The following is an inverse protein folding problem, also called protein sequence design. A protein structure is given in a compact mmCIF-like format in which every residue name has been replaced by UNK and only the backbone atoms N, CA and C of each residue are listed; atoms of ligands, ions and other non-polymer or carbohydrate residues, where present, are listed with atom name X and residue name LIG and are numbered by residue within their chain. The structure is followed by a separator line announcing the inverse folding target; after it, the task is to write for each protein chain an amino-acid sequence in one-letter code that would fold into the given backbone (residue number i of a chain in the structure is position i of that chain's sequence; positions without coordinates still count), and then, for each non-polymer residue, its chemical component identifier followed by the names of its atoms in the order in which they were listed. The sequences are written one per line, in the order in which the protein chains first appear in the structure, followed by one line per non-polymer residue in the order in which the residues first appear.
data_IF_698139484693
#
_entry.id   IF_698139484693
#
_cell.length_a   1.000
_cell.length_b   1.000
_cell.length_c   1.000
_cell.angle_alpha   90.00
_cell.angle_beta   90.00
_cell.angle_gamma   90.00
#
_symmetry.space_group_name_H-M   'P 1'
#
loop_
_entity.id
_entity.type
_entity.pdbx_description
1 polymer ?
#
# COMPACT_ATOMS: atom_id res chain seq x y z
N UNK A 1 -4.17 21.22 -9.44
CA UNK A 1 -3.50 19.91 -9.54
C UNK A 1 -4.37 19.40 -10.40
N UNK A 2 -4.02 18.07 -11.10
CA UNK A 2 -4.35 17.28 -12.10
C UNK A 2 -4.54 15.91 -11.04
N UNK A 3 -6.06 15.48 -11.27
CA UNK A 3 -6.38 13.85 -10.74
C UNK A 3 -6.91 13.32 -11.30
N UNK A 4 -6.64 12.16 -11.03
CA UNK A 4 -7.38 10.89 -11.76
C UNK A 4 -8.58 10.10 -10.57
N UNK A 5 -9.62 10.73 -10.16
CA UNK A 5 -10.72 10.49 -9.41
C UNK A 5 -12.26 10.66 -10.17
N UNK A 6 -12.77 9.85 -10.13
CA UNK A 6 -14.38 10.03 -10.19
C UNK A 6 -14.78 11.15 -9.41
N UNK A 7 -15.27 12.43 -10.03
CA UNK A 7 -15.81 13.50 -9.02
C UNK A 7 -16.91 13.53 -7.86
N UNK A 8 -16.75 12.43 -7.63
CA UNK A 8 -17.20 12.21 -6.12
C UNK A 8 -16.98 11.96 -4.76
N UNK A 9 -15.34 11.81 -5.39
CA UNK A 9 -14.36 11.55 -4.37
C UNK A 9 -14.08 13.06 -3.84
N UNK A 10 -14.43 14.05 -4.87
CA UNK A 10 -13.66 15.73 -4.06
C UNK A 10 -14.54 16.39 -3.16
N UNK A 11 -15.95 15.99 -3.45
CA UNK A 11 -16.53 16.60 -2.03
C UNK A 11 -16.30 16.62 -1.04
N UNK A 12 -15.88 15.08 -0.71
CA UNK A 12 -15.60 15.04 0.81
C UNK A 12 -14.36 15.55 1.87
N UNK A 13 -13.63 16.61 0.68
CA UNK A 13 -12.20 16.73 1.28
C UNK A 13 -12.59 18.40 1.57
N UNK A 14 -11.49 18.66 2.24
CA UNK A 14 -10.91 19.91 2.47
C UNK A 14 -9.69 20.58 1.00
N UNK A 15 -10.11 21.34 0.34
CA UNK A 15 -9.27 21.60 -0.68
C UNK A 15 -9.01 23.31 -0.58
N UNK A 16 -7.93 23.64 -0.65
CA UNK A 16 -7.31 25.18 -0.20
C UNK A 16 -7.99 25.35 -1.85
N UNK A 17 -8.65 26.83 -1.78
CA UNK A 17 -9.65 27.64 -3.16
C UNK A 17 -8.36 27.89 -4.10
N UNK A 18 -7.12 28.24 -3.34
CA UNK A 18 -5.91 27.87 -3.96
C UNK A 18 -5.41 27.26 -4.96
N UNK A 19 -6.26 25.80 -5.21
CA UNK A 19 -5.90 24.58 -5.93
C UNK A 19 -6.79 24.99 -7.10
N UNK A 20 -6.59 24.76 -8.64
CA UNK A 20 -7.05 24.86 -9.20
C UNK A 20 -7.23 23.12 -9.27
N UNK A 21 -8.36 22.52 -9.84
CA UNK A 21 -8.50 21.06 -9.99
C UNK A 21 -9.08 20.87 -11.60
N UNK A 22 -8.18 19.74 -11.87
CA UNK A 22 -8.60 19.15 -13.29
C UNK A 22 -9.07 17.91 -12.99
N UNK A 23 -10.21 17.42 -13.22
CA UNK A 23 -10.75 15.69 -13.39
C UNK A 23 -10.37 15.38 -14.67
N UNK A 24 -9.30 14.22 -15.05
CA UNK A 24 -8.84 13.55 -15.87
C UNK A 24 -9.98 13.28 -16.76
N UNK A 25 -10.97 12.22 -15.94
CA UNK A 25 -11.85 11.86 -16.47
C UNK A 25 -13.03 12.53 -16.59
N UNK A 26 -13.13 13.76 -16.27
CA UNK A 26 -14.28 14.51 -17.45
C UNK A 26 -13.53 14.81 -18.78
N UNK A 27 -12.34 15.36 -18.49
CA UNK A 27 -11.37 15.32 -20.01
C UNK A 27 -11.45 14.46 -21.23
N UNK A 28 -11.19 13.61 -20.26
CA UNK A 28 -11.57 11.89 -21.59
C UNK A 28 -11.78 11.07 -20.83
N UNK A 29 -13.23 10.77 -21.02
CA UNK A 29 -13.65 9.40 -20.77
C UNK A 29 -13.75 8.24 -21.00
N UNK A 30 -13.06 8.47 -22.01
CA UNK A 30 -12.31 7.19 -22.71
C UNK A 30 -10.70 6.72 -22.15
N UNK A 31 -9.83 7.66 -21.45
CA UNK A 31 -8.78 6.99 -20.95
C UNK A 31 -9.31 5.61 -19.96
N UNK A 32 -8.15 4.86 -20.32
CA UNK A 32 -7.64 3.67 -19.86
C UNK A 32 -7.69 4.28 -18.10
N UNK A 33 -8.64 3.38 -17.58
CA UNK A 33 -8.62 3.34 -16.07
C UNK A 33 -7.10 3.99 -15.47
N UNK A 34 -7.79 5.56 -14.74
CA UNK A 34 -7.05 5.94 -14.01
C UNK A 34 -5.75 6.76 -14.14
N UNK A 35 -5.36 6.93 -15.18
CA UNK A 35 -4.41 7.79 -15.20
C UNK A 35 -4.21 8.80 -15.72
N UNK A 36 -5.62 9.31 -16.34
CA UNK A 36 -5.47 10.82 -17.07
C UNK A 36 -4.89 11.40 -18.13
N UNK A 37 -3.57 11.07 -18.52
CA UNK A 37 -2.74 10.90 -19.23
C UNK A 37 -3.14 12.26 -20.19
N UNK A 38 -3.82 11.56 -21.15
CA UNK A 38 -4.27 12.29 -22.46
C UNK A 38 -4.57 13.83 -21.73
N UNK A 39 -5.19 14.40 -20.50
CA UNK A 39 -5.88 15.47 -20.41
C UNK A 39 -4.71 16.42 -19.39
N UNK A 40 -3.66 15.71 -19.33
CA UNK A 40 -2.72 16.32 -18.69
C UNK A 40 -1.86 17.71 -19.43
N UNK A 41 -1.44 17.26 -21.11
CA UNK A 41 -0.95 17.99 -21.86
C UNK A 41 -1.67 19.53 -22.14
N UNK A 42 -2.87 18.87 -22.85
CA UNK A 42 -4.00 20.22 -22.72
C UNK A 42 -3.80 21.14 -21.48
N UNK A 43 -3.70 20.82 -20.02
CA UNK A 43 -3.91 21.51 -19.00
C UNK A 43 -2.74 22.23 -18.69
N UNK A 44 -1.05 21.28 -19.20
CA UNK A 44 0.42 21.95 -19.27
C UNK A 44 0.04 23.03 -20.18
N UNK A 45 -0.34 22.82 -21.65
CA UNK A 45 -0.22 23.73 -22.62
C UNK A 45 -1.47 24.89 -22.13
N UNK A 46 -2.20 24.93 -21.36
CA UNK A 46 -3.13 26.13 -20.98
C UNK A 46 -2.67 26.51 -19.62
N UNK A 47 -1.62 26.50 -18.72
CA UNK A 47 -2.05 26.32 -17.77
C UNK A 47 -0.38 26.86 -17.58
N UNK A 48 0.60 26.88 -18.63
CA UNK A 48 1.86 27.39 -18.27
C UNK A 48 2.26 27.36 -17.46
N UNK A 49 2.71 26.03 -16.44
CA UNK A 49 3.65 26.17 -14.97
C UNK A 49 4.93 26.19 -14.82
N UNK A 50 5.72 26.86 -14.12
CA UNK A 50 6.86 26.79 -13.66
C UNK A 50 7.47 25.37 -13.53
N UNK A 51 6.66 24.70 -12.54
CA UNK A 51 7.19 23.42 -12.07
C UNK A 51 5.95 22.37 -12.33
N UNK A 52 6.51 21.19 -12.81
CA UNK A 52 5.40 20.15 -13.24
C UNK A 52 5.95 19.06 -11.63
N UNK A 53 5.02 18.77 -11.31
CA UNK A 53 5.20 18.11 -9.81
C UNK A 53 4.13 16.71 -9.83
N UNK A 54 5.02 15.65 -10.54
CA UNK A 54 4.74 14.44 -10.59
C UNK A 54 4.77 13.73 -9.50
N UNK A 55 3.59 12.75 -9.17
CA UNK A 55 3.45 11.91 -8.14
C UNK A 55 2.24 10.67 -8.58
N UNK A 56 3.19 9.45 -9.05
CA UNK A 56 2.72 8.18 -9.44
C UNK A 56 3.64 7.13 -9.84
N UNK A 57 3.26 5.93 -10.13
CA UNK A 57 4.26 4.75 -10.33
C UNK A 57 4.84 5.47 -11.61
N UNK A 58 6.65 4.97 -11.62
CA UNK A 58 7.60 4.59 -12.57
C UNK A 58 6.64 5.12 -14.23
N UNK A 59 5.77 4.08 -14.89
CA UNK A 59 5.61 4.01 -16.28
C UNK A 59 5.00 4.82 -16.43
N UNK A 60 3.81 5.23 -15.10
CA UNK A 60 2.77 6.09 -15.33
C UNK A 60 3.32 7.83 -15.64
N UNK A 61 4.54 8.05 -14.79
CA UNK A 61 5.48 9.68 -14.42
C UNK A 61 5.94 9.87 -15.81
N UNK A 62 7.03 8.53 -16.00
CA UNK A 62 7.99 8.80 -17.88
C UNK A 62 6.63 8.68 -18.63
N UNK A 63 5.47 7.90 -18.83
CA UNK A 63 4.72 8.47 -20.09
C UNK A 63 3.82 9.69 -19.87
N UNK A 64 3.97 10.43 -18.80
CA UNK A 64 3.35 11.65 -18.44
C UNK A 64 4.41 12.70 -19.32
N UNK A 65 5.84 12.90 -19.18
CA UNK A 65 6.72 13.54 -19.05
C UNK A 65 7.40 13.08 -21.06
N UNK A 66 7.15 11.82 -21.57
CA UNK A 66 7.08 11.50 -22.85
C UNK A 66 6.04 12.39 -23.58
N UNK A 67 4.78 12.27 -22.96
CA UNK A 67 3.71 13.03 -23.84
C UNK A 67 3.71 14.87 -24.41
N UNK A 68 4.63 15.13 -22.98
CA UNK A 68 4.49 17.30 -23.10
C UNK A 68 5.21 17.12 -24.35
N UNK A 69 5.03 17.99 -24.97
CA UNK A 69 5.81 18.73 -26.10
C UNK A 69 7.12 18.98 -25.40
N UNK A 70 8.07 19.41 -25.92
CA UNK A 70 9.78 19.94 -25.49
C UNK A 70 9.59 21.39 -25.20
N UNK A 71 8.55 22.13 -26.54
CA UNK A 71 8.34 23.81 -26.04
C UNK A 71 7.16 24.33 -24.92
N UNK A 72 7.08 23.01 -24.38
CA UNK A 72 5.95 23.33 -23.43
C UNK A 72 5.93 22.79 -22.01
N UNK A 73 7.12 22.04 -21.84
CA UNK A 73 8.19 21.54 -20.85
C UNK A 73 8.48 22.72 -19.87
N UNK A 74 7.50 22.64 -18.80
CA UNK A 74 8.11 23.56 -17.57
C UNK A 74 9.46 23.23 -17.05
N UNK A 75 10.26 24.34 -17.01
CA UNK A 75 11.59 24.72 -16.64
C UNK A 75 12.40 23.82 -15.38
N UNK A 76 11.05 23.56 -14.76
CA UNK A 76 11.81 22.72 -13.36
C UNK A 76 10.78 21.55 -13.07
N UNK A 77 11.30 20.32 -13.15
CA UNK A 77 10.48 19.11 -12.71
C UNK A 77 10.58 18.42 -11.35
N UNK A 78 9.97 18.29 -11.10
CA UNK A 78 9.62 17.02 -9.91
C UNK A 78 9.22 15.69 -10.11
N UNK A 79 9.46 15.13 -9.32
CA UNK A 79 9.00 13.85 -9.83
C UNK A 79 9.08 12.63 -8.18
N UNK A 80 8.07 12.24 -7.86
CA UNK A 80 7.84 11.77 -6.30
C UNK A 80 7.30 10.11 -7.02
N UNK A 81 8.33 9.12 -7.13
CA UNK A 81 8.31 7.96 -7.22
C UNK A 81 7.60 6.62 -6.38
N UNK A 82 6.59 6.17 -6.75
CA UNK A 82 5.74 4.78 -6.30
C UNK A 82 6.87 4.25 -7.04
N UNK A 83 8.32 3.28 -6.30
CA UNK A 83 8.83 2.26 -6.58
C UNK A 83 8.40 1.19 -5.96
N UNK A 84 7.96 -0.22 -6.42
CA UNK A 84 6.85 -0.89 -6.03
C UNK A 84 8.33 -2.39 -5.96
N UNK A 85 8.94 -2.30 -6.95
CA UNK A 85 9.73 -3.67 -7.00
C UNK A 85 11.08 -3.19 -7.25
N UNK A 86 11.94 -4.03 -6.81
CA UNK A 86 13.29 -3.64 -7.34
C UNK A 86 13.81 -4.16 -9.23
N UNK A 87 14.57 -3.74 -9.77
CA UNK A 87 14.48 -3.89 -10.75
C UNK A 87 13.56 -3.95 -11.82
N UNK A 88 12.38 -2.99 -12.08
CA UNK A 88 11.37 -2.67 -12.94
C UNK A 88 11.98 -2.24 -14.24
N UNK A 89 11.06 -2.12 -15.41
CA UNK A 89 11.42 -2.20 -16.52
C UNK A 89 12.45 -1.34 -17.03
N UNK A 90 13.86 -1.18 -17.14
CA UNK A 90 14.54 -0.37 -17.38
C UNK A 90 14.67 0.60 -17.99
N UNK A 91 13.78 0.15 -19.36
CA UNK A 91 13.54 1.26 -20.17
C UNK A 91 12.96 2.23 -19.86
N UNK A 92 12.04 2.10 -18.65
CA UNK A 92 11.28 3.58 -17.95
C UNK A 92 12.68 4.11 -17.35
N UNK A 93 13.53 3.73 -16.39
CA UNK A 93 14.28 4.17 -15.48
C UNK A 93 15.17 5.30 -16.57
N UNK A 94 15.51 4.60 -17.97
CA UNK A 94 16.37 5.18 -18.94
C UNK A 94 15.60 6.16 -19.80
N UNK A 95 14.38 6.20 -20.25
CA UNK A 95 13.58 7.94 -20.46
C UNK A 95 13.31 8.45 -19.34
N UNK A 96 13.53 8.17 -17.83
CA UNK A 96 13.28 8.73 -17.03
C UNK A 96 14.68 10.09 -16.74
N UNK A 97 15.73 9.25 -16.87
CA UNK A 97 17.39 9.76 -17.13
C UNK A 97 17.26 10.89 -18.13
N UNK A 98 16.53 10.87 -19.21
CA UNK A 98 16.48 11.45 -20.59
C UNK A 98 15.79 13.14 -20.61
N UNK A 99 14.97 12.79 -19.43
CA UNK A 99 13.91 14.03 -19.12
C UNK A 99 15.25 14.89 -18.40
N UNK A 100 15.79 15.04 -17.76
CA UNK A 100 16.77 15.54 -16.91
C UNK A 100 15.67 16.11 -15.69
N UNK A 101 15.75 15.50 -15.01
CA UNK A 101 14.44 16.07 -13.66
C UNK A 101 15.71 16.50 -12.80
N UNK A 102 14.60 17.63 -12.26
CA UNK A 102 15.68 18.60 -11.37
C UNK A 102 15.44 17.60 -9.62
N UNK A 103 14.79 16.93 -9.74
CA UNK A 103 14.91 16.20 -8.43
C UNK A 103 13.69 15.31 -8.61
N UNK A 104 14.43 13.86 -7.90
CA UNK A 104 13.46 12.92 -7.93
C UNK A 104 13.24 12.35 -6.45
N UNK A 105 11.61 12.25 -5.76
CA UNK A 105 11.84 11.98 -4.53
C UNK A 105 11.19 10.86 -4.42
N UNK A 106 11.88 9.87 -3.78
CA UNK A 106 11.47 8.67 -3.74
C UNK A 106 10.98 8.07 -1.74
N UNK A 107 10.05 6.97 -1.52
CA UNK A 107 9.85 7.08 -0.30
C UNK A 107 10.36 6.45 0.84
N UNK A 108 11.49 5.96 0.36
CA UNK A 108 12.52 5.66 1.28
C UNK A 108 14.02 5.29 0.75
N UNK A 109 15.33 5.07 1.84
CA UNK A 109 16.62 4.94 1.38
C UNK A 109 16.84 3.67 0.57
N UNK A 110 16.13 2.70 0.52
CA UNK A 110 16.36 1.35 -0.28
C UNK A 110 15.97 1.80 -1.46
N UNK A 111 14.82 2.58 -2.20
CA UNK A 111 14.76 3.24 -3.27
C UNK A 111 16.07 3.84 -3.62
N UNK A 112 16.57 4.81 -2.76
CA UNK A 112 17.42 5.88 -3.31
C UNK A 112 18.65 4.75 -3.29
N UNK A 113 19.03 4.27 -2.52
CA UNK A 113 20.23 3.30 -2.69
C UNK A 113 19.95 2.20 -4.05
N UNK A 114 18.81 2.37 -4.50
CA UNK A 114 18.50 1.17 -6.03
C UNK A 114 18.87 1.83 -6.60
N UNK A 115 18.13 3.54 -7.02
CA UNK A 115 18.49 4.29 -8.21
C UNK A 115 19.61 4.27 -8.26
N UNK A 116 20.35 4.89 -7.38
CA UNK A 116 21.89 5.50 -7.24
C UNK A 116 22.96 4.27 -7.50
N UNK A 117 23.37 3.24 -6.39
CA UNK A 117 23.90 1.93 -6.82
C UNK A 117 24.00 1.11 -7.97
N UNK A 118 22.57 0.49 -7.79
CA UNK A 118 21.71 -0.55 -9.12
C UNK A 118 22.03 0.53 -10.60
N UNK A 119 21.09 1.62 -10.55
CA UNK A 119 21.08 2.13 -11.84
C UNK A 119 21.69 3.18 -11.99
N UNK A 120 22.56 3.82 -11.50
CA UNK A 120 23.19 4.59 -11.49
C UNK A 120 22.83 6.01 -11.91
N UNK A 121 21.55 6.31 -11.33
CA UNK A 121 20.98 7.88 -10.99
C UNK A 121 22.55 8.92 -10.48
N UNK A 122 22.20 10.57 -10.65
CA UNK A 122 22.83 11.02 -9.73
C UNK A 122 22.50 11.39 -8.17
N UNK A 123 23.30 10.79 -7.34
CA UNK A 123 22.53 10.51 -6.14
C UNK A 123 21.97 12.19 -5.94
N UNK A 124 23.26 13.47 -5.91
CA UNK A 124 22.35 14.67 -5.56
C UNK A 124 21.09 15.17 -6.25
N UNK A 125 20.79 14.27 -7.38
CA UNK A 125 19.15 14.68 -7.62
C UNK A 125 18.08 13.41 -6.82
N UNK A 126 18.44 12.93 -6.16
CA UNK A 126 17.64 12.26 -5.02
C UNK A 126 17.48 12.29 -3.88
N UNK A 127 16.30 12.44 -3.37
CA UNK A 127 15.61 12.60 -1.68
C UNK A 127 15.01 12.16 -1.66
N UNK A 128 14.86 11.39 -0.17
CA UNK A 128 14.06 10.29 0.48
C UNK A 128 13.04 11.39 1.12
N UNK A 129 11.79 11.08 0.51
CA UNK A 129 10.39 11.73 0.71
C UNK A 129 9.21 10.42 1.21
N UNK A 130 9.96 10.10 2.73
CA UNK A 130 8.58 9.16 3.20
C UNK A 130 6.79 9.78 2.89
N UNK A 131 6.15 8.91 2.54
CA UNK A 131 4.61 9.32 3.28
C UNK A 131 4.55 9.40 5.05
N UNK A 132 3.69 10.99 5.18
CA UNK A 132 3.27 10.90 6.30
C UNK A 132 2.29 10.27 7.18
N UNK A 133 2.22 9.65 8.22
CA UNK A 133 0.73 9.38 8.61
C UNK A 133 -0.21 10.18 9.55
N UNK A 134 -1.20 10.42 9.47
CA UNK A 134 -2.14 11.35 10.21
C UNK A 134 -2.46 10.95 11.18
N UNK A 135 -2.05 11.22 12.06
CA UNK A 135 -1.78 10.85 13.80
C UNK A 135 -3.08 11.18 14.28
N UNK A 136 -4.01 12.58 13.80
CA UNK A 136 -5.00 13.25 14.78
C UNK A 136 -6.41 12.51 13.68
N UNK A 137 -5.82 11.75 12.93
CA UNK A 137 -7.33 10.83 12.24
C UNK A 137 -7.32 9.27 12.74
N UNK A 138 -6.29 8.22 13.46
CA UNK A 138 -6.28 7.61 14.15
C UNK A 138 -5.99 7.76 15.36
N UNK A 139 -7.12 7.37 15.89
CA UNK A 139 -7.32 7.58 17.56
C UNK A 139 -7.22 5.88 18.16
N UNK A 140 -6.96 5.96 19.26
CA UNK A 140 -7.04 5.11 20.36
C UNK A 140 -8.64 4.69 20.19
N UNK A 141 -9.94 3.97 20.33
CA UNK A 141 -10.63 3.96 21.13
C UNK A 141 -11.09 2.62 21.88
N UNK A 142 -12.49 2.31 22.57
CA UNK A 142 -12.63 1.45 22.78
C UNK A 142 -12.69 0.19 21.85
N UNK A 143 -12.04 -1.07 22.19
CA UNK A 143 -11.73 -2.26 21.19
C UNK A 143 -13.54 -2.73 21.62
N UNK A 144 -13.93 -3.06 22.79
CA UNK A 144 -15.15 -3.56 22.56
C UNK A 144 -16.48 -2.93 21.86
N UNK A 145 -16.63 -1.21 21.69
CA UNK A 145 -17.19 -0.96 20.99
C UNK A 145 -16.74 -0.86 19.79
N UNK A 146 -15.66 -0.72 19.13
CA UNK A 146 -15.19 -1.13 17.81
C UNK A 146 -15.75 -2.18 17.13
N UNK A 147 -15.10 -3.36 17.86
CA UNK A 147 -15.78 -4.77 17.67
C UNK A 147 -17.69 -4.92 17.58
N UNK A 148 -18.23 -4.45 18.41
CA UNK A 148 -19.41 -4.45 18.01
C UNK A 148 -20.01 -3.43 16.88
N UNK A 149 -19.48 -2.79 16.46
CA UNK A 149 -19.51 -1.59 15.18
C UNK A 149 -19.25 -2.35 14.08
N UNK A 150 -17.59 -3.57 14.05
CA UNK A 150 -17.43 -3.86 13.06
C UNK A 150 -18.08 -5.15 12.77
N UNK A 151 -18.53 -5.81 13.82
CA UNK A 151 -19.47 -7.45 14.17
C UNK A 151 -18.87 -8.10 14.10
N UNK A 152 -17.79 -8.00 15.25
CA UNK A 152 -16.99 -8.93 16.16
C UNK A 152 -17.44 -9.31 17.89
N UNK A 153 -17.37 -10.61 17.95
CA UNK A 153 -17.49 -10.47 19.46
C UNK A 153 -16.19 -10.14 20.40
N UNK A 154 -16.66 -9.83 21.69
CA UNK A 154 -15.12 -9.08 22.21
C UNK A 154 -14.12 -9.82 22.77
N UNK A 155 -14.32 -11.34 22.82
CA UNK A 155 -13.10 -12.06 22.75
C UNK A 155 -13.13 -12.99 21.45
N UNK A 156 -13.41 -12.62 20.28
CA UNK A 156 -11.97 -12.69 18.85
C UNK A 156 -11.34 -12.27 19.03
N UNK A 157 -10.49 -13.20 18.58
CA UNK A 157 -8.90 -12.88 17.97
C UNK A 157 -8.61 -12.32 16.48
N UNK A 158 -8.58 -11.37 16.57
CA UNK A 158 -8.88 -10.43 14.64
C UNK A 158 -8.04 -10.47 14.40
N UNK A 159 -7.38 -11.29 13.43
CA UNK A 159 -5.98 -10.51 11.87
C UNK A 159 -6.75 -9.98 10.92
N UNK A 160 -5.80 -9.24 10.58
CA UNK A 160 -6.54 -8.40 9.71
C UNK A 160 -5.67 -8.21 8.46
N UNK A 161 -5.91 -7.98 7.12
CA UNK A 161 -5.47 -7.59 6.30
C UNK A 161 -6.15 -6.22 5.59
N UNK A 162 -5.29 -5.17 5.23
CA UNK A 162 -6.32 -4.25 5.11
C UNK A 162 -5.29 -3.71 3.31
N UNK A 163 -5.51 -4.65 2.24
CA UNK A 163 -4.76 -4.71 0.99
C UNK A 163 -5.49 -4.74 0.12
N UNK A 164 -5.39 -3.63 -1.09
CA UNK A 164 -6.45 -4.48 -2.30
C UNK A 164 -5.97 -5.51 -2.91
N UNK A 165 -7.47 -6.14 -3.43
CA UNK A 165 -7.42 -7.39 -3.99
C UNK A 165 -7.02 -7.14 -4.97
N UNK A 166 -5.15 -7.61 -5.29
CA UNK A 166 -4.51 -7.26 -6.41
C UNK A 166 -3.67 -8.63 -6.27
N UNK A 167 -3.13 -9.54 -7.41
CA UNK A 167 -1.94 -10.10 -7.19
C UNK A 167 -0.72 -10.29 -6.77
N UNK A 168 -0.06 -9.07 -6.47
CA UNK A 168 0.53 -8.06 -5.34
C UNK A 168 0.66 -8.04 -4.26
N UNK A 169 -0.79 -8.22 -3.88
CA UNK A 169 -0.80 -8.51 -2.59
C UNK A 169 -0.71 -10.04 -2.14
N UNK A 170 -0.67 -11.09 -2.51
CA UNK A 170 -0.42 -12.32 -2.88
C UNK A 170 -1.70 -12.91 -1.52
N UNK A 171 -2.92 -12.57 -1.57
CA UNK A 171 -4.31 -12.80 -0.87
C UNK A 171 -3.96 -14.56 -0.78
N UNK A 172 -3.20 -15.20 -1.96
CA UNK A 172 -3.39 -16.73 -1.48
C UNK A 172 -2.52 -17.03 -0.59
N UNK A 173 -1.48 -16.01 -0.60
CA UNK A 173 -0.46 -16.84 0.96
C UNK A 173 -1.37 -16.11 2.02
N UNK A 174 -1.75 -14.85 2.13
CA UNK A 174 -2.77 -15.15 3.37
C UNK A 174 -4.11 -15.63 3.73
N UNK A 175 -4.33 -16.26 2.29
CA UNK A 175 -5.21 -17.66 3.33
C UNK A 175 -4.94 -19.13 3.54
N UNK A 176 -4.11 -19.42 2.78
CA UNK A 176 -3.20 -20.17 3.53
C UNK A 176 -2.91 -20.01 4.61
N UNK A 177 -1.97 -19.51 5.26
CA UNK A 177 -1.45 -19.19 6.34
C UNK A 177 -2.70 -19.32 7.39
N UNK A 178 -3.28 -18.34 7.07
CA UNK A 178 -4.78 -18.10 8.13
C UNK A 178 -5.48 -19.29 8.22
N UNK A 179 -5.64 -20.58 7.21
CA UNK A 179 -6.19 -21.68 7.29
C UNK A 179 -5.43 -23.26 8.30
N UNK A 180 -3.75 -22.41 7.72
CA UNK A 180 -2.77 -23.55 8.41
C UNK A 180 -2.78 -23.16 10.12
N UNK A 181 -3.43 -21.93 10.47
CA UNK A 181 -2.77 -21.24 12.00
C UNK A 181 -3.99 -21.80 12.62
N UNK A 182 -5.34 -21.17 11.89
CA UNK A 182 -6.75 -22.00 12.44
C UNK A 182 -6.98 -23.58 12.86
N UNK A 183 -6.03 -24.24 11.80
CA UNK A 183 -6.58 -25.93 11.61
C UNK A 183 -5.09 -26.13 13.08
N UNK A 184 -3.65 -25.63 13.19
CA UNK A 184 -3.52 -26.05 14.11
C UNK A 184 -3.99 -25.44 15.45
N UNK A 185 -4.97 -24.50 15.58
CA UNK A 185 -5.14 -23.99 17.00
C UNK A 185 -6.90 -24.88 16.86
N UNK A 186 -7.55 -26.11 16.56
CA UNK A 186 -8.41 -26.94 16.17
C UNK A 186 -9.36 -26.25 15.93
N UNK A 187 -9.54 -25.49 15.16
CA UNK A 187 -10.57 -24.92 14.56
C UNK A 187 -11.40 -23.70 15.51
N UNK A 188 -10.43 -23.38 16.72
CA UNK A 188 -11.49 -22.24 17.28
C UNK A 188 -12.21 -21.33 17.15
N UNK A 189 -13.65 -21.28 17.23
CA UNK A 189 -14.29 -20.42 16.39
C UNK A 189 -13.67 -18.79 17.29
N UNK A 190 -13.44 -18.20 18.12
CA UNK A 190 -13.14 -16.97 18.16
C UNK A 190 -11.68 -16.39 17.56
N UNK A 191 -10.72 -17.01 16.42
CA UNK A 191 -10.00 -16.75 15.48
C UNK A 191 -10.82 -16.22 14.13
N UNK A 192 -10.42 -14.92 13.84
CA UNK A 192 -11.26 -14.16 12.57
C UNK A 192 -10.12 -13.81 11.89
N UNK A 193 -10.42 -13.71 10.88
CA UNK A 193 -9.52 -13.12 8.97
C UNK A 193 -10.53 -12.30 9.03
N UNK A 194 -10.18 -10.77 9.09
CA UNK A 194 -10.83 -9.39 8.16
C UNK A 194 -10.02 -9.21 7.25
N UNK A 195 -10.83 -9.61 6.03
CA UNK A 195 -10.11 -9.33 4.73
C UNK A 195 -11.00 -7.71 4.33
N UNK A 196 -10.07 -6.96 4.48
CA UNK A 196 -10.19 -5.76 4.01
C UNK A 196 -9.92 -5.25 2.40
N UNK A 197 -10.73 -5.64 1.48
CA UNK A 197 -10.48 -5.83 0.06
C UNK A 197 -11.76 -6.06 -0.50
N UNK A 198 -11.81 -6.31 -2.00
CA UNK A 198 -13.07 -6.68 -2.89
C UNK A 198 -12.56 -8.22 -2.72
N UNK A 199 -14.28 -8.31 -2.67
CA UNK A 199 -14.47 -10.08 -2.85
C UNK A 199 -13.52 -10.14 -3.75
N UNK A 200 -14.10 -9.80 -5.19
CA UNK A 200 -13.54 -10.59 -6.58
C UNK A 200 -13.06 -9.21 -7.42
N UNK A 201 -11.64 -9.44 -8.08
CA UNK A 201 -11.22 -8.24 -9.02
C UNK A 201 -10.74 -8.84 -10.15
N UNK A 202 -10.49 -8.05 -11.58
CA UNK A 202 -10.06 -8.90 -12.55
C UNK A 202 -8.96 -8.72 -12.45
N UNK A 203 -8.20 -8.10 -11.62
CA UNK A 203 -6.41 -8.25 -11.50
C UNK A 203 -5.75 -8.94 -10.37
N UNK A 204 -6.86 -9.32 -9.48
CA UNK A 204 -6.72 -10.35 -8.49
C UNK A 204 -7.23 -11.74 -8.40
N UNK A 205 -8.32 -11.72 -7.38
CA UNK A 205 -8.41 -13.18 -6.41
C UNK A 205 -10.02 -13.29 -6.35
N UNK A 206 -10.67 -14.19 -6.65
CA UNK A 206 -12.21 -14.39 -6.22
C UNK A 206 -11.81 -15.05 -4.88
N UNK A 207 -11.98 -14.36 -3.63
CA UNK A 207 -11.72 -14.52 -2.58
C UNK A 207 -12.47 -16.35 -2.26
N UNK A 208 -13.79 -15.87 -2.03
CA UNK A 208 -14.49 -17.03 -1.62
C UNK A 208 -13.97 -18.65 -1.99
N UNK A 209 -13.48 -18.41 -3.54
CA UNK A 209 -13.14 -19.69 -4.41
C UNK A 209 -11.80 -19.93 -4.14
N UNK A 210 -10.67 -18.83 -3.55
CA UNK A 210 -9.69 -19.64 -3.34
C UNK A 210 -9.78 -19.72 -1.61
N UNK A 211 -10.40 -19.34 -0.67
CA UNK A 211 -10.93 -20.26 0.57
C UNK A 211 -11.50 -21.38 0.04
N UNK A 212 -12.49 -21.84 -0.74
CA UNK A 212 -13.06 -23.19 -1.08
C UNK A 212 -11.68 -23.99 -1.35
N UNK A 213 -10.70 -23.83 -2.57
CA UNK A 213 -10.04 -24.55 -3.07
C UNK A 213 -8.95 -25.14 -1.66
N UNK A 214 -8.46 -24.34 -1.43
CA UNK A 214 -7.97 -24.15 0.33
C UNK A 214 -8.46 -25.24 1.27
N UNK A 215 -9.60 -25.16 1.74
CA UNK A 215 -10.52 -25.87 2.60
C UNK A 215 -10.85 -26.95 1.95
N UNK A 216 -10.88 -27.49 0.94
CA UNK A 216 -10.52 -29.01 -0.09
C UNK A 216 -9.43 -29.22 0.28
N UNK A 217 -8.49 -28.85 -0.23
CA UNK A 217 -7.02 -29.47 -0.17
C UNK A 217 -6.76 -29.50 1.20
N UNK A 218 -7.55 -29.14 2.43
CA UNK A 218 -7.10 -29.26 3.84
C UNK A 218 -7.77 -30.04 4.60
N UNK A 219 -8.66 -30.64 4.11
CA UNK A 219 -9.76 -31.31 4.32
C UNK A 219 -10.98 -30.64 5.67
N UNK A 220 -11.17 -29.18 5.05
CA UNK A 220 -11.98 -28.16 5.82
C UNK A 220 -13.60 -28.22 5.65
N UNK A 221 -14.36 -27.93 6.45
CA UNK A 221 -15.56 -27.63 5.71
C UNK A 221 -15.40 -26.03 4.76
N UNK A 222 -15.45 -26.24 3.94
CA UNK A 222 -15.98 -24.65 3.26
C UNK A 222 -16.63 -23.82 4.25
N UNK A 223 -18.03 -24.23 4.35
CA UNK A 223 -19.22 -22.77 4.93
C UNK A 223 -18.70 -23.05 6.17
N UNK A 224 -18.30 -23.77 6.81
CA UNK A 224 -17.88 -23.50 8.47
C UNK A 224 -17.04 -22.17 8.13
N UNK A 225 -15.72 -22.35 7.58
CA UNK A 225 -15.03 -21.32 7.56
C UNK A 225 -15.43 -20.06 6.89
N UNK A 226 -16.14 -19.85 5.90
CA UNK A 226 -16.72 -18.43 5.46
C UNK A 226 -17.77 -17.88 6.07
N UNK A 227 -18.29 -18.74 7.05
CA UNK A 227 -19.36 -18.13 7.92
C UNK A 227 -18.68 -17.66 9.13
N UNK A 228 -17.87 -18.22 9.96
CA UNK A 228 -17.40 -18.20 11.23
C UNK A 228 -15.97 -18.00 11.16
N UNK A 229 -14.69 -17.73 10.30
CA UNK A 229 -13.50 -17.34 10.69
C UNK A 229 -13.30 -16.55 9.49
N UNK A 230 -13.61 -16.10 8.57
CA UNK A 230 -13.20 -15.14 7.37
C UNK A 230 -14.34 -14.09 7.17
N UNK A 231 -13.92 -12.88 7.44
CA UNK A 231 -15.21 -11.83 7.47
C UNK A 231 -14.10 -10.94 5.97
N UNK A 232 -15.05 -10.84 4.74
CA UNK A 232 -14.90 -10.19 3.90
C UNK A 232 -15.71 -8.57 3.92
N UNK A 233 -14.75 -7.47 4.03
CA UNK A 233 -15.89 -6.44 4.06
C UNK A 233 -16.75 -6.38 2.68
N UNK A 234 -18.17 -6.38 2.59
CA UNK A 234 -19.21 -5.86 1.75
C UNK A 234 -18.71 -4.64 0.76
N UNK A 235 -18.17 -3.66 1.53
CA UNK A 235 -17.88 -2.64 0.87
C UNK A 235 -16.27 -1.63 0.78
N UNK A 236 -15.90 -2.88 0.50
CA UNK A 236 -14.30 -2.28 0.99
C UNK A 236 -13.98 -0.77 0.24
N UNK A 237 -14.73 -0.49 -0.80
CA UNK A 237 -14.32 0.47 -1.69
C UNK A 237 -14.72 1.77 -0.96
N UNK A 238 -15.81 2.26 0.36
CA UNK A 238 -16.45 2.73 0.59
C UNK A 238 -16.60 3.06 2.50
N UNK A 239 -15.47 2.50 2.65
CA UNK A 239 -14.60 2.58 4.18
C UNK A 239 -15.04 4.47 4.44
N UNK A 240 -15.59 4.62 5.31
CA UNK A 240 -15.38 5.88 5.95
C UNK A 240 -13.83 6.05 6.64
N UNK A 241 -13.21 6.90 7.29
CA UNK A 241 -11.76 6.67 8.06
C UNK A 241 -11.95 6.69 9.28
N UNK A 242 -13.73 6.59 9.66
CA UNK A 242 -14.10 6.41 11.06
C UNK A 242 -14.00 4.61 10.94
N UNK A 243 -14.63 4.49 10.31
CA UNK A 243 -14.50 2.66 9.72
C UNK A 243 -13.31 1.88 9.89
N UNK A 244 -12.27 2.89 9.04
CA UNK A 244 -10.95 2.21 9.15
C UNK A 244 -10.49 2.63 10.72
N UNK A 245 -10.34 3.38 10.82
CA UNK A 245 -10.23 3.47 12.63
C UNK A 245 -10.67 2.83 13.74
N UNK A 246 -12.08 2.20 13.04
CA UNK A 246 -12.56 0.87 14.01
C UNK A 246 -11.85 -0.17 13.66
N UNK A 247 -11.93 -0.71 12.20
CA UNK A 247 -10.98 -1.66 11.97
C UNK A 247 -9.81 -1.89 12.83
N UNK A 248 -8.81 -0.54 12.65
CA UNK A 248 -7.39 -0.91 13.38
C UNK A 248 -7.53 -0.92 15.49
N UNK A 249 -8.40 -0.91 15.31
CA UNK A 249 -8.43 -0.65 16.49
C UNK A 249 -8.91 -2.19 17.09
N UNK A 250 -9.81 -2.56 16.41
CA UNK A 250 -10.81 -4.55 16.40
C UNK A 250 -9.18 -5.14 16.18
N UNK A 251 -8.73 -4.86 14.86
CA UNK A 251 -7.39 -6.04 14.76
C UNK A 251 -6.14 -6.10 16.23
N UNK A 252 -6.09 -7.67 15.99
CA UNK A 252 -5.13 -8.01 17.18
C UNK A 252 -3.68 -8.19 16.77
N UNK A 253 -3.91 -8.42 15.31
CA UNK A 253 -2.55 -8.47 14.49
C UNK A 253 -2.99 -8.28 13.27
N UNK A 254 -1.47 -7.48 12.32
CA UNK A 254 -2.21 -7.11 11.04
C UNK A 254 -1.20 -8.08 10.34
N UNK A 255 -1.21 -8.87 8.93
CA UNK A 255 -0.93 -9.33 8.16
C UNK A 255 -0.92 -8.66 7.00
N UNK A 256 0.51 -8.63 5.92
CA UNK A 256 1.00 -8.12 4.63
C UNK A 256 1.60 -9.23 3.78
N UNK A 257 1.30 -10.27 3.45
CA UNK A 257 1.84 -10.82 2.72
C UNK A 257 2.19 -10.47 0.85
N UNK A 258 2.53 -9.19 0.69
CA UNK A 258 2.43 -8.67 -0.85
C UNK A 258 4.14 -9.46 -0.75
N UNK A 259 3.82 -9.16 -2.18
CA UNK A 259 5.65 -9.72 -2.98
C UNK A 259 6.32 -8.32 -4.05
N UNK A 260 5.93 -7.36 -3.33
CA UNK A 260 6.52 -6.27 -3.93
C UNK A 260 5.65 -5.24 -2.95
N UNK A 261 6.30 -3.76 -2.42
CA UNK A 261 4.98 -2.66 -2.14
C UNK A 261 6.26 -1.53 -2.06
N UNK A 262 5.97 -0.15 -2.33
CA UNK A 262 6.32 0.79 -2.95
C UNK A 262 6.97 1.85 -1.10
N UNK A 263 5.35 1.77 -0.02
CA UNK A 263 5.79 2.21 1.10
C UNK A 263 5.09 1.36 2.22
N UNK A 264 3.98 1.12 2.26
CA UNK A 264 2.88 -0.01 3.23
C UNK A 264 2.32 0.93 3.76
N UNK A 265 1.17 1.76 3.62
CA UNK A 265 0.57 2.79 4.26
C UNK A 265 -0.03 1.79 5.32
N UNK A 266 -1.01 0.92 4.49
CA UNK A 266 -2.08 0.29 5.85
C UNK A 266 -1.53 -0.06 7.08
N UNK A 267 -0.11 -1.53 6.78
CA UNK A 267 0.56 -1.72 7.94
C UNK A 267 0.92 -0.95 9.03
N UNK A 268 1.58 0.12 8.82
CA UNK A 268 2.22 1.44 9.21
C UNK A 268 0.61 2.09 9.89
N UNK A 269 -0.01 2.39 9.41
CA UNK A 269 -1.40 2.97 10.12
C UNK A 269 -1.46 1.86 11.40
N UNK A 270 -2.17 0.77 10.81
CA UNK A 270 -2.40 -0.09 11.69
C UNK A 270 -1.38 -0.61 13.05
N UNK A 271 -0.25 -0.42 12.56
CA UNK A 271 1.11 -0.32 13.38
C UNK A 271 1.29 0.69 14.72
N UNK A 272 0.52 1.74 14.46
CA UNK A 272 0.62 2.91 15.02
C UNK A 272 -0.13 2.28 15.98
N UNK A 273 -1.00 1.68 16.38
CA UNK A 273 -2.18 1.34 17.52
C UNK A 273 -1.46 0.05 18.14
N UNK A 274 -0.49 0.33 18.31
CA UNK A 274 0.55 -0.75 19.12
C UNK A 274 0.45 -2.10 19.28
N UNK A 275 0.01 -2.49 17.44
CA UNK A 275 -0.78 -4.30 17.49
C UNK A 275 0.57 -4.63 16.54
N UNK A 276 0.85 -6.37 16.45
CA UNK A 276 2.20 -6.86 15.82
C UNK A 276 1.72 -6.78 14.27
N UNK A 277 2.68 -6.94 13.47
CA UNK A 277 2.41 -6.67 12.28
C UNK A 277 3.43 -7.80 11.74
N UNK A 278 2.66 -9.04 10.99
CA UNK A 278 3.34 -9.70 10.75
C UNK A 278 3.44 -9.67 8.79
N UNK A 279 4.78 -9.28 8.38
CA UNK A 279 5.12 -8.42 6.81
C UNK A 279 5.75 -9.21 6.34
N UNK A 280 5.60 -9.25 4.79
CA UNK A 280 6.36 -9.77 3.60
C UNK A 280 8.13 -9.35 3.96
N UNK A 281 9.47 -9.69 3.76
CA UNK A 281 10.46 -9.35 3.85
C UNK A 281 11.11 -8.84 2.38
N UNK A 282 9.87 -7.92 1.91
CA UNK A 282 10.23 -6.77 0.42
C UNK A 282 11.06 -6.03 1.43
N UNK A 283 11.63 -4.88 0.20
CA UNK A 283 12.62 -3.90 0.90
C UNK A 283 11.94 -2.60 1.51
N UNK A 284 10.83 -2.55 1.27
CA UNK A 284 9.84 -1.61 1.75
C UNK A 284 9.42 -1.50 3.07
N UNK A 285 9.26 -2.64 3.54
CA UNK A 285 8.36 -3.19 4.27
C UNK A 285 9.62 -3.45 5.38
N UNK A 286 11.16 -3.92 5.43
CA UNK A 286 12.07 -4.48 6.15
C UNK A 286 12.12 -2.75 6.20
N UNK A 287 12.35 -1.46 5.63
CA UNK A 287 12.89 -0.53 6.05
C UNK A 287 11.96 0.27 6.82
N UNK A 288 10.52 -0.11 6.76
CA UNK A 288 9.52 0.71 7.15
C UNK A 288 9.21 0.17 8.71
N UNK A 289 9.74 -1.16 8.82
CA UNK A 289 8.65 -1.79 9.97
C UNK A 289 9.72 -3.14 10.61
N UNK A 290 11.09 -3.14 9.95
CA UNK A 290 11.53 -4.98 10.22
C UNK A 290 12.27 -4.71 11.69
N UNK A 291 12.35 -3.07 12.58
CA UNK A 291 12.02 -3.09 13.95
C UNK A 291 11.60 -3.86 14.45
N UNK A 292 9.99 -3.38 14.49
CA UNK A 292 8.88 -3.60 15.19
C UNK A 292 8.04 -4.34 14.33
N UNK A 293 8.36 -5.38 13.61
CA UNK A 293 7.23 -6.26 13.07
C UNK A 293 7.93 -7.84 12.93
N UNK A 294 7.14 -9.05 12.88
CA UNK A 294 8.00 -10.05 12.64
C UNK A 294 8.15 -10.08 10.74
N UNK A 295 9.33 -9.88 10.28
CA UNK A 295 9.54 -10.20 8.56
C UNK A 295 9.76 -11.58 8.46
N UNK A 296 8.71 -11.99 7.47
CA UNK A 296 8.86 -13.38 6.73
C UNK A 296 9.78 -12.83 5.68
N UNK A 297 11.11 -14.20 5.50
CA UNK A 297 11.90 -13.63 4.61
C UNK A 297 11.40 -14.62 3.32
N UNK A 298 12.00 -14.13 2.19
CA UNK A 298 11.55 -14.45 0.74
C UNK A 298 12.53 -15.84 0.71
N UNK A 299 11.68 -16.81 0.40
CA UNK A 299 12.61 -17.98 0.01
C UNK A 299 12.94 -18.00 -1.09
N UNK A 300 12.74 -17.22 -1.94
CA UNK A 300 13.33 -16.82 -3.08
C UNK A 300 12.53 -15.82 -4.25
N UNK A 301 13.63 -14.91 -5.18
CA UNK A 301 13.01 -14.12 -5.67
C UNK A 301 12.92 -14.66 -7.62
N UNK A 302 11.96 -13.92 -8.07
CA UNK A 302 11.71 -14.45 -9.64
C UNK A 302 11.76 -12.98 -10.42
N UNK A 303 12.44 -12.42 -11.35
CA UNK A 303 12.67 -11.74 -11.87
C UNK A 303 11.36 -12.19 -13.66
N UNK A 304 10.48 -11.15 -13.38
CA UNK A 304 9.35 -11.22 -14.25
C UNK A 304 9.27 -10.23 -15.21
N UNK A 305 8.81 -10.44 -16.74
CA UNK A 305 8.94 -9.04 -17.16
C UNK A 305 7.66 -8.50 -18.07
N UNK A 306 6.71 -8.92 -17.43
CA UNK A 306 5.32 -8.64 -17.29
C UNK A 306 4.52 -8.65 -16.27
N UNK A 307 4.06 -7.93 -15.35
CA UNK A 307 3.41 -8.14 -14.07
C UNK A 307 3.12 -6.73 -13.66
N UNK A 308 1.86 -6.73 -13.66
CA UNK A 308 1.41 -5.36 -13.02
C UNK A 308 1.25 -4.20 -13.71
N UNK A 309 2.30 -4.41 -15.03
CA UNK A 309 3.08 -3.15 -16.19
C UNK A 309 3.97 -2.93 -15.60
N UNK A 310 4.64 -3.21 -14.34
CA UNK A 310 6.03 -2.64 -13.95
C UNK A 310 7.39 -3.54 -14.24
N UNK A 311 6.88 -4.96 -14.46
CA UNK A 311 7.72 -5.72 -14.25
C UNK A 311 8.74 -5.92 -13.28
N UNK A 312 10.21 -6.91 -13.09
CA UNK A 312 11.16 -6.63 -11.56
C UNK A 312 11.09 -7.75 -11.03
N UNK A 313 11.60 -7.55 -9.63
CA UNK A 313 11.73 -8.93 -8.99
C UNK A 313 10.65 -9.24 -7.97
N UNK A 314 10.15 -10.58 -8.03
CA UNK A 314 8.87 -10.62 -7.04
C UNK A 314 9.17 -11.37 -5.91
N UNK A 315 9.40 -10.97 -4.83
CA UNK A 315 9.61 -12.30 -3.50
C UNK A 315 8.16 -12.98 -3.74
N UNK A 316 9.08 -14.23 -3.25
CA UNK A 316 7.76 -15.76 -2.87
C UNK A 316 7.76 -15.90 -1.80
N UNK A 317 7.36 -16.16 -1.01
CA UNK A 317 6.94 -16.66 0.53
C UNK A 317 6.34 -17.58 1.11
N UNK A 318 6.96 -18.77 1.46
CA UNK A 318 6.33 -19.91 2.35
C UNK A 318 5.29 -19.36 3.38
N UNK A 319 4.05 -19.61 3.02
CA UNK A 319 2.56 -19.35 3.51
C UNK A 319 3.31 -19.98 5.36
N UNK A 320 3.90 -21.12 5.02
CA UNK A 320 4.11 -21.77 6.99
C UNK A 320 4.65 -20.84 7.90
N UNK A 321 5.77 -19.98 7.40
CA UNK A 321 6.84 -19.26 8.41
C UNK A 321 5.40 -18.13 8.56
N UNK A 322 4.28 -17.33 7.79
CA UNK A 322 3.37 -16.50 8.49
C UNK A 322 2.57 -16.83 8.97
N UNK A 323 1.92 -18.54 9.09
CA UNK A 323 1.40 -19.18 10.31
C UNK A 323 2.09 -19.30 11.09
N UNK A 324 3.31 -19.64 11.47
CA UNK A 324 4.30 -19.96 12.43
C UNK A 324 4.22 -18.52 13.29
N UNK A 325 4.37 -17.02 12.95
CA UNK A 325 4.67 -15.60 13.42
C UNK A 325 3.00 -15.62 13.95
N UNK A 326 1.59 -15.75 12.98
CA UNK A 326 0.16 -15.68 13.54
C UNK A 326 0.04 -16.40 14.87
N UNK A 327 0.92 -18.29 15.04
CA UNK A 327 0.60 -19.31 16.54
C UNK A 327 1.76 -18.23 17.36
N UNK A 328 2.77 -17.32 17.18
CA UNK A 328 3.16 -16.81 18.40
C UNK A 328 2.89 -15.53 18.31
N UNK A 329 2.04 -14.75 17.62
CA UNK A 329 0.88 -13.57 17.82
C UNK A 329 0.06 -13.90 18.95
N UNK A 330 -0.86 -14.91 18.54
CA UNK A 330 -1.99 -15.56 19.52
C UNK A 330 -1.15 -15.98 21.13
N UNK A 331 -0.35 -17.05 20.98
CA UNK A 331 -0.20 -16.96 21.90
C UNK A 331 0.73 -16.00 23.12
N UNK A 332 0.99 -14.83 22.76
CA UNK A 332 1.61 -13.57 23.26
C UNK A 332 0.62 -13.07 22.88
N UNK A 333 -0.73 -12.57 22.81
CA UNK A 333 -1.30 -11.95 22.45
C UNK A 333 -2.07 -10.99 23.82
N UNK A 334 -1.41 -11.11 24.92
CA UNK A 334 -2.15 -10.78 26.13
C UNK A 334 -0.50 -10.08 26.60
N UNK A 335 0.26 -9.62 25.91
CA UNK A 335 1.64 -9.12 26.41
C UNK A 335 1.71 -7.92 25.22
N UNK A 336 1.83 -6.35 26.14
CA UNK A 336 1.96 -5.20 25.28
C UNK A 336 3.08 -5.34 24.06
N UNK A 337 2.66 -4.60 23.26
CA UNK A 337 3.76 -4.60 22.11
C UNK A 337 3.65 -3.13 21.82
N UNK A 338 4.95 -2.98 21.39
CA UNK A 338 5.34 -1.30 21.55
C UNK A 338 5.48 -1.29 19.89
N UNK A 339 5.04 -0.46 18.94
CA UNK A 339 5.79 0.20 17.70
C UNK A 339 5.08 1.68 17.42
N UNK A 340 4.14 2.24 17.81
CA UNK A 340 3.57 3.49 18.21
C UNK A 340 4.82 4.63 17.73
N UNK A 341 5.53 4.51 18.81
CA UNK A 341 6.83 5.62 19.00
C UNK A 341 7.75 5.56 17.65
N UNK A 342 7.96 4.43 17.35
CA UNK A 342 8.14 3.82 16.06
C UNK A 342 7.73 4.78 14.57
N UNK A 343 7.03 4.39 15.01
CA UNK A 343 5.84 5.15 13.39
C UNK A 343 5.32 6.93 13.73
N UNK A 344 5.55 6.94 14.87
CA UNK A 344 5.43 8.70 15.57
C UNK A 344 6.88 9.21 14.62
N UNK A 345 8.03 8.85 15.40
CA UNK A 345 9.29 9.03 15.63
C UNK A 345 9.16 9.14 13.29
N UNK A 346 9.27 8.26 12.98
CA UNK A 346 9.69 8.35 11.45
C UNK A 346 8.76 8.76 10.63
N UNK A 347 7.66 8.55 10.35
CA UNK A 347 6.55 9.18 9.45
C UNK A 347 4.93 9.94 9.85
N UNK A 348 5.49 11.02 11.05
CA UNK A 348 4.59 12.21 10.96
C UNK A 348 4.70 13.20 9.80
N UNK A 349 3.38 13.78 9.21
CA UNK A 349 3.70 14.74 8.68
C UNK A 349 4.47 16.29 8.46
N UNK A 350 4.94 16.55 9.76
CA UNK A 350 5.41 17.27 10.71
C UNK A 350 7.29 17.33 9.88
N UNK A 351 7.48 15.76 10.02
CA UNK A 351 8.62 15.12 9.35
C UNK A 351 8.86 15.79 7.88
N UNK A 352 7.76 15.01 7.44
CA UNK A 352 7.65 15.07 5.85
C UNK A 352 7.70 15.98 5.07
N UNK A 353 7.00 17.08 5.23
CA UNK A 353 7.05 19.15 5.13
C UNK A 353 8.24 19.88 5.48
N UNK A 354 9.01 19.07 6.49
CA UNK A 354 10.77 19.75 6.92
C UNK A 354 11.55 19.00 5.34
N UNK A 355 11.40 18.15 4.65
CA UNK A 355 12.22 17.56 3.60
C UNK A 355 11.33 18.42 2.04
N UNK A 356 10.14 18.64 1.83
CA UNK A 356 9.51 19.57 1.10
C UNK A 356 9.53 21.18 1.21
N UNK A 357 9.90 21.74 2.35
CA UNK A 357 9.85 23.25 2.72
C UNK A 357 10.92 23.74 1.39
N UNK A 358 12.14 23.13 1.69
CA UNK A 358 13.06 23.74 0.78
C UNK A 358 12.54 23.72 -0.15
N UNK A 359 12.43 23.32 -1.11
CA UNK A 359 11.66 23.22 -2.39
C UNK A 359 11.12 24.07 -3.03
N UNK A 360 10.24 24.45 -1.81
CA UNK A 360 9.06 25.22 -2.72
C UNK A 360 8.93 27.08 -1.64
N UNK A 361 9.08 26.90 -0.86
CA UNK A 361 9.44 28.38 0.15
C UNK A 361 11.27 28.97 -0.28
N UNK A 362 10.92 29.86 -1.02
CA UNK A 362 12.23 30.79 -1.20
C UNK A 362 12.07 32.03 -0.45
#
# INVERSE_FOLDING_TARGET
AFQNYPGQAIEDRFIDPRIKFYDALAIDSESPKGFGDKGIVPAVIEEKPDVLFLYNDLPVSVSILDMIPVEHMPSTKYVYLDIVYPWERLAYYESLKSHNVDCIWVFLNCWKKHLVEDLGFDETRIEVLPHGVDFERFTELDPIECRQRVGFDVDDYVVVNMNRNSYRKQWCVTIKAFLHFLKVQDMNPKIKLYCGCQVKTDDGYDIPELVHTECVRNGMDTATVLNNHIFINPRPLHLSESDINDIYNVGDVGMNTCCGEGFGLTTIEHAYFNKPQIVSGVPALIETLGEVAYVVTPALWTTVSSFESHSGDIAHFDYMEFATYLGICFATRHQPFESQSHIKKNYSWEKVYKVLEPHFIK
#
